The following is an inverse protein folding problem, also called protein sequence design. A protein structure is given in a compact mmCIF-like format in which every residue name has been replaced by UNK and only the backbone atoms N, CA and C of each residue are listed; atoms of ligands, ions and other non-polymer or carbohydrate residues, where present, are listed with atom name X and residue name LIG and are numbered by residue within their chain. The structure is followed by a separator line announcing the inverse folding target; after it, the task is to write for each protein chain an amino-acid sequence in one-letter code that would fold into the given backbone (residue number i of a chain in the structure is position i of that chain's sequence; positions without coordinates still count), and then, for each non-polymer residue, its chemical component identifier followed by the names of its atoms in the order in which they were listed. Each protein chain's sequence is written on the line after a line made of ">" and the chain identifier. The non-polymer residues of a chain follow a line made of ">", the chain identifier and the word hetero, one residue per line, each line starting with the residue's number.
data_IF_078884942768
#
_entry.id   IF_078884942768
#
_cell.length_a   1.000
_cell.length_b   1.000
_cell.length_c   1.000
_cell.angle_alpha   90.00
_cell.angle_beta   90.00
_cell.angle_gamma   90.00
#
_symmetry.space_group_name_H-M   'P 1'
#
loop_
_entity.id
_entity.type
_entity.pdbx_description
1 polymer ?
#
# COMPACT_ATOMS: atom_id res chain seq x y z
N UNK A 1 36.84 12.15 3.14
CA UNK A 1 38.05 11.31 2.89
C UNK A 1 38.86 10.43 1.73
N UNK A 2 38.06 11.41 0.33
CA UNK A 2 38.47 10.58 -0.80
C UNK A 2 39.51 11.24 -1.40
N UNK A 3 39.90 12.52 -0.71
CA UNK A 3 40.73 13.27 -1.31
C UNK A 3 42.49 12.55 -0.33
N UNK A 4 42.03 12.22 1.25
CA UNK A 4 43.14 11.55 1.57
C UNK A 4 43.49 10.42 0.81
N UNK A 5 42.78 9.78 0.66
CA UNK A 5 43.04 8.27 0.20
C UNK A 5 43.53 8.72 -1.01
N UNK A 6 43.18 9.41 -1.97
CA UNK A 6 44.00 9.94 -3.60
C UNK A 6 45.30 10.03 -3.57
N UNK A 7 45.80 11.45 -2.68
CA UNK A 7 47.18 11.51 -2.28
C UNK A 7 47.52 10.68 -0.97
N UNK A 8 47.28 9.41 -0.40
CA UNK A 8 48.00 8.14 -0.21
C UNK A 8 48.50 7.56 -1.69
N UNK A 9 47.91 7.26 -2.48
CA UNK A 9 47.84 6.53 -3.37
C UNK A 9 49.22 7.22 -4.56
N UNK A 10 48.80 8.48 -4.72
CA UNK A 10 49.82 9.19 -5.36
C UNK A 10 51.47 8.83 -4.88
N UNK A 11 50.96 9.04 -3.45
CA UNK A 11 52.60 9.15 -2.92
C UNK A 11 53.03 7.91 -2.82
N UNK A 12 52.17 6.57 -2.93
CA UNK A 12 52.58 5.45 -2.73
C UNK A 12 53.62 4.92 -3.91
N UNK A 13 52.99 4.98 -5.42
CA UNK A 13 53.17 5.11 -6.59
C UNK A 13 54.53 5.66 -6.96
N UNK A 14 54.64 7.23 -6.16
CA UNK A 14 55.51 7.85 -6.61
C UNK A 14 57.04 7.23 -5.82
N UNK A 15 56.15 7.02 -4.78
CA UNK A 15 57.67 6.20 -3.83
C UNK A 15 58.23 4.91 -4.55
N UNK A 16 57.40 3.97 -5.27
CA UNK A 16 57.36 3.16 -5.73
C UNK A 16 58.51 3.22 -7.26
N UNK A 17 57.85 4.37 -8.08
CA UNK A 17 58.63 4.73 -8.79
C UNK A 17 60.07 5.67 -8.61
N UNK A 18 60.27 5.95 -7.64
CA UNK A 18 61.55 7.00 -7.15
C UNK A 18 62.43 5.33 -6.25
N UNK A 19 61.75 4.73 -5.85
CA UNK A 19 62.30 3.59 -5.24
C UNK A 19 63.62 2.64 -6.74
N UNK A 20 62.62 2.95 -7.56
CA UNK A 20 63.48 2.05 -8.76
C UNK A 20 64.85 2.93 -9.80
N UNK A 21 64.50 4.49 -9.50
CA UNK A 21 64.93 4.99 -10.10
C UNK A 21 66.30 5.13 -9.41
N UNK A 22 66.37 5.02 -7.86
CA UNK A 22 67.15 5.39 -7.04
C UNK A 22 68.15 4.01 -7.29
N UNK A 23 67.84 2.75 -7.29
CA UNK A 23 68.17 1.18 -7.66
C UNK A 23 69.05 1.49 -9.06
N UNK A 24 68.58 2.39 -10.31
CA UNK A 24 69.59 2.54 -11.34
C UNK A 24 70.09 3.54 -11.17
N UNK A 25 70.31 4.68 -10.32
CA UNK A 25 71.52 5.75 -10.05
C UNK A 25 72.57 5.15 -10.10
N UNK A 26 72.72 3.86 -8.96
CA UNK A 26 74.37 3.14 -9.24
C UNK A 26 74.65 2.88 -10.71
N UNK A 27 74.34 2.62 -11.20
CA UNK A 27 74.67 1.87 -12.70
C UNK A 27 74.25 3.20 -13.88
N UNK A 28 74.17 4.17 -14.08
CA UNK A 28 74.52 5.84 -14.45
C UNK A 28 76.50 5.79 -14.92
N UNK A 29 77.01 5.51 -14.11
CA UNK A 29 78.54 5.54 -14.15
C UNK A 29 79.22 4.65 -15.02
N UNK A 30 78.15 3.48 -15.26
CA UNK A 30 78.75 2.04 -16.22
C UNK A 30 78.52 2.48 -17.82
N UNK A 31 77.53 3.30 -17.74
CA UNK A 31 77.00 3.91 -18.89
C UNK A 31 77.36 4.44 -20.11
N UNK A 32 78.28 6.07 -18.91
CA UNK A 32 78.86 6.25 -19.61
C UNK A 32 80.36 5.95 -20.94
N UNK A 33 80.34 4.33 -20.26
CA UNK A 33 81.61 3.58 -20.93
C UNK A 33 81.01 2.77 -22.48
N UNK A 34 79.30 2.59 -22.55
CA UNK A 34 78.71 2.14 -23.24
C UNK A 34 78.51 2.63 -24.47
N UNK A 35 78.22 1.94 -25.94
CA UNK A 35 77.84 2.20 -26.95
C UNK A 35 76.38 2.39 -26.77
N UNK A 36 75.79 3.34 -27.95
CA UNK A 36 74.71 4.41 -28.27
C UNK A 36 73.30 3.10 -28.31
N UNK A 37 73.68 1.83 -29.05
CA UNK A 37 72.53 0.53 -28.93
C UNK A 37 72.33 0.05 -27.43
N UNK A 38 73.40 0.12 -26.82
CA UNK A 38 73.21 -0.31 -25.26
C UNK A 38 72.52 0.70 -24.66
N UNK A 39 72.68 1.89 -24.64
CA UNK A 39 72.64 2.67 -23.79
C UNK A 39 70.84 2.98 -23.56
N UNK A 40 70.28 2.67 -25.40
CA UNK A 40 68.89 2.86 -25.61
C UNK A 40 68.44 1.49 -25.13
N UNK A 41 68.84 0.17 -25.25
CA UNK A 41 68.11 -0.73 -24.58
C UNK A 41 68.19 -1.20 -22.88
N UNK A 42 69.23 -0.60 -22.38
CA UNK A 42 68.95 -0.35 -20.47
C UNK A 42 67.97 1.03 -20.08
N UNK A 43 67.20 2.34 -21.22
CA UNK A 43 66.66 3.15 -21.34
C UNK A 43 65.34 2.14 -21.22
N UNK A 44 65.33 1.48 -22.16
CA UNK A 44 64.09 1.01 -22.43
C UNK A 44 63.56 -0.58 -21.64
N UNK A 45 64.91 -1.24 -20.92
CA UNK A 45 64.19 -1.99 -20.11
C UNK A 45 64.32 -1.19 -18.09
N UNK A 46 64.66 -0.50 -18.27
CA UNK A 46 64.60 0.62 -16.66
C UNK A 46 63.02 0.87 -16.92
N UNK A 47 62.70 1.33 -18.21
CA UNK A 47 61.42 1.90 -18.38
C UNK A 47 60.41 1.13 -18.04
N UNK A 48 60.31 -0.18 -18.77
CA UNK A 48 59.53 -1.55 -18.48
C UNK A 48 59.64 -2.01 -16.78
N UNK A 49 61.05 -1.73 -16.35
CA UNK A 49 60.66 -2.41 -14.79
C UNK A 49 59.67 -0.96 -14.21
N UNK A 50 60.08 0.16 -14.52
CA UNK A 50 59.49 1.39 -13.44
C UNK A 50 57.89 1.20 -13.96
N UNK A 51 57.49 0.94 -14.87
CA UNK A 51 55.83 0.70 -15.17
C UNK A 51 55.45 -0.62 -14.39
N UNK A 52 56.32 -1.30 -15.01
CA UNK A 52 55.92 -2.34 -14.38
C UNK A 52 55.78 -2.93 -12.95
N UNK A 53 56.44 -2.24 -11.83
CA UNK A 53 56.25 -2.37 -10.49
C UNK A 53 55.25 -1.32 -9.76
N UNK A 54 55.17 -0.11 -11.11
CA UNK A 54 53.95 0.67 -10.67
C UNK A 54 52.75 0.42 -10.81
N UNK A 55 52.52 -0.58 -12.25
CA UNK A 55 51.41 -1.05 -12.10
C UNK A 55 50.86 -2.56 -11.36
N UNK A 56 51.80 -3.26 -10.33
CA UNK A 56 51.67 -4.04 -9.41
C UNK A 56 51.03 -2.99 -8.47
N UNK A 57 51.85 -2.59 -7.91
CA UNK A 57 51.60 -1.59 -6.98
C UNK A 57 50.16 -0.69 -7.04
N UNK A 58 49.56 -0.28 -8.13
CA UNK A 58 48.31 -0.19 -8.81
C UNK A 58 47.25 -0.89 -8.62
N UNK A 59 47.67 -1.64 -8.88
CA UNK A 59 46.51 -3.85 -9.01
C UNK A 59 46.45 -3.75 -7.24
N UNK A 60 47.23 -3.75 -6.70
CA UNK A 60 47.16 -3.89 -5.13
C UNK A 60 46.42 -3.02 -4.43
N UNK A 61 46.57 -1.45 -4.94
CA UNK A 61 45.57 -0.88 -4.02
C UNK A 61 44.36 -0.71 -4.68
N UNK A 62 44.03 -0.80 -5.66
CA UNK A 62 42.60 -1.18 -6.33
C UNK A 62 42.19 -1.98 -6.18
N UNK A 63 42.54 -3.48 -5.62
CA UNK A 63 42.57 -4.16 -5.49
C UNK A 63 41.57 -4.22 -3.78
N UNK A 64 42.60 -4.09 -2.91
CA UNK A 64 41.88 -3.14 -1.14
C UNK A 64 40.98 -2.10 -1.36
N UNK A 65 41.14 -1.25 -2.33
CA UNK A 65 40.09 0.06 -2.47
C UNK A 65 38.72 -0.95 -2.95
N UNK A 66 38.69 -1.63 -3.95
CA UNK A 66 37.76 -2.42 -4.41
C UNK A 66 36.55 -3.26 -2.84
N UNK A 67 37.70 -3.99 -2.36
CA UNK A 67 37.51 -4.70 -1.07
C UNK A 67 36.46 -3.75 -0.11
N UNK A 68 37.09 -2.55 0.40
CA UNK A 68 36.46 -1.55 1.14
C UNK A 68 35.30 -1.26 0.77
N UNK A 69 35.19 -0.73 -0.61
CA UNK A 69 34.24 -0.08 -1.25
C UNK A 69 32.93 -1.30 -1.33
N UNK A 70 33.04 -2.41 -1.63
CA UNK A 70 32.30 -3.78 -1.06
C UNK A 70 31.53 -3.73 0.19
N UNK A 71 32.32 -3.77 1.09
CA UNK A 71 32.32 -3.46 2.63
C UNK A 71 31.00 -2.66 2.88
N UNK A 72 31.71 -1.25 2.59
CA UNK A 72 31.31 -0.16 2.56
C UNK A 72 29.48 -0.05 2.43
N UNK A 73 29.31 -0.72 0.77
CA UNK A 73 27.65 -0.55 0.35
C UNK A 73 27.28 -1.65 1.15
N UNK A 74 27.82 -3.14 1.68
CA UNK A 74 26.77 -4.03 1.61
C UNK A 74 26.38 -3.55 3.28
N UNK A 75 27.51 -2.24 3.98
CA UNK A 75 27.01 -1.91 5.41
C UNK A 75 25.38 -0.74 5.31
N UNK A 76 25.76 -0.16 3.98
CA UNK A 76 24.66 1.08 3.80
C UNK A 76 23.89 0.43 3.54
N UNK A 77 23.54 -0.96 3.28
CA UNK A 77 22.05 -1.68 3.19
C UNK A 77 21.66 -2.13 3.86
N UNK A 78 22.40 -2.46 4.56
CA UNK A 78 21.61 -2.48 6.15
C UNK A 78 20.32 -1.56 7.02
N UNK A 79 19.52 -1.92 6.68
CA UNK A 79 18.55 -1.49 7.75
C UNK A 79 18.42 -1.57 9.08
N UNK A 80 18.38 -0.73 10.04
CA UNK A 80 18.00 -1.25 11.43
C UNK A 80 16.58 -1.76 11.21
N UNK A 81 16.72 -2.36 12.74
CA UNK A 81 15.31 -2.67 13.12
C UNK A 81 14.35 -1.91 13.23
N UNK A 82 14.37 -0.44 13.35
CA UNK A 82 13.58 0.78 13.64
C UNK A 82 13.11 1.63 12.33
N UNK A 83 14.29 1.50 11.33
CA UNK A 83 13.56 1.72 9.64
C UNK A 83 12.85 0.73 9.24
N UNK A 84 12.79 -0.50 9.54
CA UNK A 84 12.20 -1.45 9.16
C UNK A 84 10.50 -1.18 9.54
N UNK A 85 10.47 -1.11 10.83
CA UNK A 85 9.62 -0.77 11.96
C UNK A 85 8.49 0.38 11.14
N UNK A 86 9.52 1.66 11.02
CA UNK A 86 8.75 2.91 10.58
C UNK A 86 8.43 2.70 8.73
N UNK A 87 9.27 2.17 8.01
CA UNK A 87 8.72 1.29 6.41
C UNK A 87 7.24 0.43 7.13
N UNK A 88 7.71 -0.13 7.48
CA UNK A 88 5.91 -1.44 7.77
C UNK A 88 4.88 -0.37 8.14
N UNK A 89 5.26 0.34 9.26
CA UNK A 89 4.26 1.28 9.05
C UNK A 89 4.03 2.69 8.22
N UNK A 90 4.73 2.34 7.12
CA UNK A 90 4.60 3.91 5.96
C UNK A 90 4.02 3.03 4.86
N UNK A 91 4.36 1.90 4.69
CA UNK A 91 3.83 1.18 3.66
C UNK A 91 2.40 0.51 3.68
N UNK A 92 1.94 0.02 5.32
CA UNK A 92 0.80 -0.66 5.59
C UNK A 92 -0.21 0.72 5.88
N UNK A 93 0.43 1.29 6.38
CA UNK A 93 -0.77 2.72 7.28
C UNK A 93 -0.75 1.88 8.79
N UNK A 94 -1.11 2.91 9.85
CA UNK A 94 -1.38 2.67 10.84
C UNK A 94 -2.83 1.59 11.00
N UNK A 95 -2.88 0.04 11.38
CA UNK A 95 -4.00 -0.48 11.66
C UNK A 95 -5.20 0.63 12.53
N UNK A 96 -5.02 1.88 13.12
CA UNK A 96 -5.62 1.90 13.76
C UNK A 96 -6.59 3.22 12.69
N UNK A 97 -5.79 3.85 12.27
CA UNK A 97 -6.29 4.57 11.40
C UNK A 97 -7.28 3.26 9.84
N UNK A 98 -6.83 2.36 9.51
CA UNK A 98 -7.67 1.88 8.50
C UNK A 98 -8.72 1.56 9.43
N UNK A 99 -8.51 0.54 10.50
CA UNK A 99 -9.73 0.09 11.23
C UNK A 99 -10.90 1.41 11.69
N UNK A 100 -10.29 2.62 12.01
CA UNK A 100 -10.92 4.24 12.26
C UNK A 100 -11.64 4.47 10.90
N UNK A 101 -11.42 4.33 9.73
CA UNK A 101 -11.58 4.75 8.26
C UNK A 101 -12.76 3.51 7.66
N UNK A 102 -12.41 2.36 8.26
CA UNK A 102 -13.74 1.40 8.55
C UNK A 102 -15.09 1.18 9.18
N UNK A 103 -14.87 1.84 10.07
CA UNK A 103 -15.70 2.30 11.42
C UNK A 103 -17.05 3.58 11.04
N UNK A 104 -15.87 4.39 10.19
CA UNK A 104 -16.62 5.96 9.51
C UNK A 104 -17.78 5.51 8.37
N UNK A 105 -16.76 4.54 7.06
CA UNK A 105 -17.67 4.07 6.54
C UNK A 105 -18.51 3.48 6.64
N UNK A 106 -19.03 2.78 7.65
CA UNK A 106 -20.04 1.80 8.05
C UNK A 106 -21.17 2.74 8.76
N UNK A 107 -20.64 4.05 9.66
CA UNK A 107 -21.64 4.63 10.33
C UNK A 107 -22.48 5.81 9.33
N UNK A 108 -21.15 6.34 8.13
CA UNK A 108 -22.32 7.04 6.88
C UNK A 108 -23.28 6.21 6.21
N UNK A 109 -22.82 4.70 6.01
CA UNK A 109 -23.48 4.43 5.24
C UNK A 109 -24.81 3.71 5.93
N UNK A 110 -25.22 3.50 7.44
CA UNK A 110 -26.01 3.47 8.47
C UNK A 110 -26.85 4.71 8.10
N UNK A 111 -26.10 6.22 8.61
CA UNK A 111 -26.95 7.17 8.61
C UNK A 111 -27.71 6.98 7.53
N UNK A 112 -27.03 7.26 5.75
CA UNK A 112 -27.74 7.07 5.14
C UNK A 112 -28.78 6.13 4.56
N UNK A 113 -28.89 5.00 4.91
CA UNK A 113 -29.93 3.87 5.33
C UNK A 113 -30.92 4.47 6.17
N UNK A 114 -30.80 4.88 7.54
CA UNK A 114 -31.79 5.40 8.18
C UNK A 114 -32.62 6.66 7.22
N UNK A 115 -31.72 7.69 6.82
CA UNK A 115 -32.45 8.79 6.24
C UNK A 115 -33.53 7.66 5.18
N UNK A 116 -32.63 6.67 4.66
CA UNK A 116 -33.91 6.57 3.37
C UNK A 116 -35.44 5.63 3.89
N UNK A 117 -35.14 5.13 5.29
CA UNK A 117 -36.22 5.14 6.34
C UNK A 117 -37.38 5.72 5.56
N UNK A 118 -36.92 7.19 5.66
CA UNK A 118 -38.48 8.39 5.60
C UNK A 118 -39.09 8.31 4.61
N UNK A 119 -38.74 7.70 3.71
CA UNK A 119 -39.50 7.52 2.01
C UNK A 119 -39.99 6.10 2.02
N UNK A 120 -40.01 5.05 2.97
CA UNK A 120 -40.56 4.29 3.09
C UNK A 120 -42.02 3.94 2.97
N UNK A 121 -42.82 3.35 2.77
CA UNK A 121 -44.30 3.30 2.47
C UNK A 121 -44.77 2.26 3.81
N UNK A 122 -43.69 1.50 4.17
CA UNK A 122 -44.29 0.59 4.77
C UNK A 122 -43.19 0.10 5.24
N UNK A 123 -42.81 -0.58 6.80
CA UNK A 123 -41.62 -1.41 7.45
C UNK A 123 -42.58 -2.63 8.27
N UNK A 124 -42.29 -3.98 7.20
CA UNK A 124 -42.16 -5.31 8.04
C UNK A 124 -41.00 -5.27 8.98
N UNK A 125 -41.82 -5.88 9.73
CA UNK A 125 -41.23 -6.25 11.30
C UNK A 125 -41.66 -7.79 11.91
N UNK A 126 -40.16 -8.50 12.51
CA UNK A 126 -40.61 -9.38 12.64
C UNK A 126 -40.23 -9.15 14.36
N UNK A 127 -41.01 -8.97 15.23
CA UNK A 127 -41.22 -7.86 16.75
C UNK A 127 -39.86 -7.89 16.92
N UNK A 128 -38.80 -8.55 17.96
CA UNK A 128 -37.99 -8.05 18.66
C UNK A 128 -36.45 -8.75 17.52
N UNK A 129 -37.01 -9.12 16.41
CA UNK A 129 -35.21 -9.08 15.43
C UNK A 129 -35.16 -8.68 14.17
N UNK A 130 -36.53 -8.55 13.66
CA UNK A 130 -35.71 -7.61 12.00
C UNK A 130 -36.94 -6.60 12.07
N UNK A 131 -36.28 -5.59 11.08
CA UNK A 131 -37.13 -4.87 10.30
C UNK A 131 -36.78 -4.53 8.97
N UNK A 132 -37.66 -4.42 8.00
CA UNK A 132 -37.48 -4.24 6.38
C UNK A 132 -38.51 -3.08 6.26
N UNK A 133 -38.06 -2.08 5.93
CA UNK A 133 -38.59 -1.00 5.02
C UNK A 133 -38.61 -1.22 3.61
N UNK A 134 -39.47 -1.06 2.91
CA UNK A 134 -40.04 -1.20 1.29
C UNK A 134 -40.34 0.17 1.04
N UNK A 135 -40.05 1.04 0.06
CA UNK A 135 -40.73 1.94 -0.59
C UNK A 135 -40.99 1.32 -2.00
N UNK A 136 -42.61 2.11 -2.67
CA UNK A 136 -42.92 0.95 -3.56
C UNK A 136 -43.66 2.97 -4.32
N UNK A 137 -43.57 2.88 -5.67
CA UNK A 137 -43.98 3.82 -6.61
C UNK A 137 -44.39 2.99 -7.93
N UNK A 138 -45.76 3.17 -7.97
CA UNK A 138 -46.65 2.87 -9.16
C UNK A 138 -46.92 3.48 -10.60
N UNK A 139 -45.81 4.71 -10.51
CA UNK A 139 -45.70 4.88 -11.77
C UNK A 139 -44.09 4.86 -12.24
N UNK A 140 -43.31 5.28 -11.40
CA UNK A 140 -41.78 4.61 -11.96
C UNK A 140 -41.20 3.33 -11.52
N UNK A 141 -41.73 2.31 -10.48
CA UNK A 141 -41.43 1.27 -10.50
C UNK A 141 -42.07 -0.20 -10.57
N UNK A 142 -41.12 -1.24 -10.95
CA UNK A 142 -41.82 -2.36 -11.70
C UNK A 142 -42.11 -3.33 -10.55
N UNK A 143 -41.58 -2.87 -9.37
CA UNK A 143 -41.66 -4.15 -8.45
C UNK A 143 -41.13 -2.79 -7.25
N UNK A 144 -41.40 -3.22 -5.82
CA UNK A 144 -41.04 -2.74 -4.60
C UNK A 144 -39.96 -2.98 -4.34
N UNK A 145 -39.12 -1.77 -3.43
CA UNK A 145 -37.82 -2.14 -3.42
C UNK A 145 -37.11 -1.63 -2.23
N UNK A 146 -36.25 -2.35 -1.34
CA UNK A 146 -35.92 -2.83 0.27
C UNK A 146 -34.98 -1.44 -0.08
N UNK A 147 -35.37 0.10 0.92
CA UNK A 147 -34.32 1.10 1.31
C UNK A 147 -34.16 0.79 2.58
N UNK A 148 -33.87 -0.28 3.68
CA UNK A 148 -33.76 -0.27 4.41
C UNK A 148 -33.70 -1.74 5.05
N UNK A 149 -33.06 -2.27 5.71
CA UNK A 149 -33.73 -3.55 6.65
C UNK A 149 -32.17 -3.74 8.09
N UNK A 150 -32.48 -4.22 9.14
CA UNK A 150 -31.51 -3.63 10.08
C UNK A 150 -32.29 -5.54 10.80
N UNK A 151 -31.14 -5.72 12.09
CA UNK A 151 -31.48 -6.67 12.61
C UNK A 151 -31.24 -6.25 14.45
N UNK A 152 -32.12 -6.55 15.29
CA UNK A 152 -31.69 -6.14 16.90
C UNK A 152 -31.99 -4.62 17.19
N UNK A 153 -30.83 -3.99 17.41
CA UNK A 153 -30.60 -2.73 17.61
C UNK A 153 -30.89 -2.00 16.20
N UNK A 154 -30.56 -2.39 15.16
CA UNK A 154 -30.59 -1.23 13.97
C UNK A 154 -32.20 -1.66 13.25
N UNK A 155 -33.06 -3.11 14.00
CA UNK A 155 -34.55 -2.97 13.42
C UNK A 155 -34.76 -2.26 14.83
N UNK A 156 -34.90 -2.11 15.79
CA UNK A 156 -35.18 -1.08 16.42
C UNK A 156 -35.31 0.30 15.93
N UNK A 157 -34.00 0.94 15.86
CA UNK A 157 -33.82 2.16 14.99
C UNK A 157 -34.86 2.21 14.21
N UNK A 158 -34.68 1.59 13.08
CA UNK A 158 -36.15 1.66 11.54
C UNK A 158 -36.75 2.06 12.37
N UNK A 159 -37.41 1.21 13.04
CA UNK A 159 -39.18 0.90 13.82
C UNK A 159 -39.09 2.30 14.66
N UNK A 160 -38.44 3.31 15.31
CA UNK A 160 -38.25 4.32 15.91
C UNK A 160 -38.18 5.54 14.71
N UNK A 161 -37.64 5.20 13.66
CA UNK A 161 -37.89 6.32 12.60
C UNK A 161 -38.67 6.58 11.83
N UNK A 162 -39.32 5.15 11.36
CA UNK A 162 -40.65 5.15 10.89
C UNK A 162 -41.60 5.59 11.77
N UNK A 163 -41.59 5.26 13.16
CA UNK A 163 -43.01 5.78 14.20
C UNK A 163 -43.03 6.95 13.77
N UNK A 164 -41.59 7.82 13.72
CA UNK A 164 -41.33 9.09 14.18
C UNK A 164 -41.55 9.91 12.64
N UNK A 165 -41.68 9.29 11.58
CA UNK A 165 -42.05 9.78 10.48
C UNK A 165 -43.81 9.33 9.90
N UNK A 166 -44.32 8.16 10.94
CA UNK A 166 -45.88 8.28 10.21
C UNK A 166 -45.77 6.90 9.58
N UNK A 167 -44.52 6.44 9.21
CA UNK A 167 -44.62 5.24 8.05
C UNK A 167 -45.00 3.84 9.07
N UNK A 168 -46.37 3.20 8.54
CA UNK A 168 -47.03 2.11 9.05
C UNK A 168 -46.18 0.99 9.41
N UNK A 169 -45.92 0.19 10.27
CA UNK A 169 -45.26 -0.92 11.02
C UNK A 169 -46.11 -2.19 11.05
N UNK A 170 -46.16 -3.28 9.68
CA UNK A 170 -46.83 -4.51 9.62
C UNK A 170 -45.92 -5.60 9.72
N UNK A 171 -46.58 -6.10 11.39
CA UNK A 171 -46.17 -7.19 11.51
C UNK A 171 -46.36 -8.55 10.71
N UNK A 172 -44.99 -9.59 10.06
CA UNK A 172 -45.28 -10.40 9.56
C UNK A 172 -43.71 -11.09 9.37
N UNK A 173 -43.40 -12.16 10.05
CA UNK A 173 -42.55 -13.02 10.71
C UNK A 173 -41.83 -13.57 9.76
N UNK A 174 -42.93 -14.40 9.03
CA UNK A 174 -42.02 -14.99 7.75
C UNK A 174 -41.49 -14.13 6.41
N UNK A 175 -42.28 -12.92 6.07
CA UNK A 175 -42.12 -11.92 5.11
C UNK A 175 -40.60 -11.66 5.63
N UNK A 176 -40.99 -10.62 7.01
CA UNK A 176 -39.68 -10.03 7.41
C UNK A 176 -37.92 -11.05 7.07
N UNK A 177 -38.21 -12.07 7.93
CA UNK A 177 -37.06 -12.87 7.65
C UNK A 177 -36.85 -13.58 5.68
N UNK A 178 -37.66 -14.53 4.98
CA UNK A 178 -37.42 -13.81 3.92
C UNK A 178 -36.74 -13.02 3.17
N UNK A 179 -37.32 -11.33 3.06
CA UNK A 179 -36.79 -10.16 2.79
C UNK A 179 -35.71 -9.70 3.27
N UNK A 180 -35.19 -10.16 4.10
CA UNK A 180 -33.75 -10.08 5.10
C UNK A 180 -32.83 -10.75 4.61
N UNK A 181 -33.09 -11.81 4.36
CA UNK A 181 -32.29 -13.16 3.61
C UNK A 181 -31.96 -12.75 2.24
N UNK A 182 -33.27 -12.87 1.84
CA UNK A 182 -32.82 -12.77 0.23
C UNK A 182 -32.86 -11.76 -0.51
N UNK A 183 -33.04 -10.34 -0.20
CA UNK A 183 -33.12 -9.35 -0.68
C UNK A 183 -32.39 -7.76 -0.08
N UNK A 184 -31.24 -7.24 -1.07
CA UNK A 184 -30.28 -6.37 -0.69
C UNK A 184 -31.06 -4.94 -0.54
N UNK A 185 -30.42 -4.04 0.51
CA UNK A 185 -30.47 -3.05 0.35
C UNK A 185 -30.21 -2.47 -1.03
N UNK A 186 -31.34 -1.21 -1.41
CA UNK A 186 -31.06 -0.73 -2.93
C UNK A 186 -32.00 -1.76 -3.80
N UNK A 187 -32.31 -3.07 -3.83
CA UNK A 187 -32.92 -4.03 -4.42
C UNK A 187 -34.09 -3.94 -4.40
N UNK A 188 -34.86 -4.64 -6.06
CA UNK A 188 -36.11 -4.94 -5.96
C UNK A 188 -36.92 -6.30 -5.80
N UNK A 189 -37.16 -6.06 -4.98
CA UNK A 189 -37.67 -7.74 -3.95
C UNK A 189 -37.96 -8.68 -5.49
N UNK A 190 -37.39 -9.78 -5.15
CA UNK A 190 -37.82 -11.05 -5.92
C UNK A 190 -39.73 -11.48 -6.69
N UNK A 191 -39.59 -11.92 -7.32
CA UNK A 191 -41.10 -12.58 -7.96
C UNK A 191 -41.97 -13.34 -7.06
N UNK A 192 -41.33 -14.10 -6.21
CA UNK A 192 -41.48 -15.18 -5.17
C UNK A 192 -41.97 -14.35 -3.92
N UNK A 193 -42.18 -13.09 -4.03
CA UNK A 193 -42.63 -12.11 -2.80
C UNK A 193 -43.39 -11.40 -3.04
N UNK A 194 -43.85 -11.42 -3.91
CA UNK A 194 -44.60 -9.95 -5.04
C UNK A 194 -46.26 -9.96 -4.45
N UNK A 195 -46.91 -11.05 -4.10
CA UNK A 195 -47.61 -11.21 -3.79
C UNK A 195 -48.40 -10.74 -2.26
N UNK A 196 -47.10 -11.22 -1.09
CA UNK A 196 -47.50 -11.10 0.20
C UNK A 196 -47.04 -9.57 0.44
N UNK A 197 -46.10 -9.07 -0.56
CA UNK A 197 -45.55 -7.58 -0.54
C UNK A 197 -47.09 -6.93 -0.87
N UNK A 198 -47.56 -6.96 -2.84
CA UNK A 198 -49.00 -6.17 -2.49
C UNK A 198 -49.29 -6.27 -1.65
N UNK A 199 -50.12 -7.54 -1.03
CA UNK A 199 -51.19 -7.83 -0.29
C UNK A 199 -51.02 -6.81 1.01
N UNK A 200 -49.86 -6.54 1.68
CA UNK A 200 -49.53 -5.50 2.78
C UNK A 200 -49.24 -4.08 2.08
N UNK A 201 -49.09 -4.06 0.90
CA UNK A 201 -49.07 -2.46 0.28
C UNK A 201 -50.48 -2.07 0.53
N UNK A 202 -51.40 -3.26 -0.38
CA UNK A 202 -52.88 -2.48 -0.47
C UNK A 202 -53.64 -2.55 0.93
N UNK A 203 -53.08 -3.18 2.26
CA UNK A 203 -53.69 -2.93 3.32
C UNK A 203 -53.02 -1.61 4.00
N UNK A 204 -52.07 -1.33 4.03
CA UNK A 204 -51.30 0.34 4.36
C UNK A 204 -52.32 1.19 3.77
N UNK A 205 -52.67 1.34 2.22
CA UNK A 205 -52.86 2.33 1.15
C UNK A 205 -54.57 2.62 1.63
N UNK A 206 -55.42 1.48 2.09
CA UNK A 206 -56.58 1.14 2.60
C UNK A 206 -56.44 1.97 3.78
N UNK A 207 -55.77 1.85 4.61
CA UNK A 207 -55.68 2.98 5.74
C UNK A 207 -55.02 4.02 6.01
N UNK A 208 -54.38 4.47 5.07
CA UNK A 208 -53.94 5.29 4.81
C UNK A 208 -55.00 6.59 3.38
N UNK A 209 -56.16 6.02 3.28
CA UNK A 209 -57.12 6.52 2.82
C UNK A 209 -56.52 6.89 0.79
N UNK A 210 -55.39 6.72 0.41
CA UNK A 210 -55.32 6.43 -0.79
C UNK A 210 -56.02 5.56 -1.53
N UNK A 211 -57.11 5.23 -2.38
CA UNK A 211 -56.96 5.15 -3.33
C UNK A 211 -57.43 5.19 -4.57
N UNK A 212 -56.68 4.34 -5.08
CA UNK A 212 -56.55 4.52 -6.67
C UNK A 212 -56.17 5.84 -7.34
#
# INVERSE_FOLDING_TARGET
>A
VELAKSIAKIIIVGWAAFSVLKGELDHLIQLTYQGKAQIMSYLAYTSIKVVGKSCVVIALLAILDYMYQKWEFEQSLKMTKQEVKDEFKQTEGDPLVKSRIKAIQREMARRRMMEEVKTADVVITNPSHLSVALRYDSMTMNAPKVVAKGADRIAFKIREVAKDHGIPLVENRSLAQNLYKSVDIGEEIPSSLYQAVAEILAYVYRLKGRTG
#
